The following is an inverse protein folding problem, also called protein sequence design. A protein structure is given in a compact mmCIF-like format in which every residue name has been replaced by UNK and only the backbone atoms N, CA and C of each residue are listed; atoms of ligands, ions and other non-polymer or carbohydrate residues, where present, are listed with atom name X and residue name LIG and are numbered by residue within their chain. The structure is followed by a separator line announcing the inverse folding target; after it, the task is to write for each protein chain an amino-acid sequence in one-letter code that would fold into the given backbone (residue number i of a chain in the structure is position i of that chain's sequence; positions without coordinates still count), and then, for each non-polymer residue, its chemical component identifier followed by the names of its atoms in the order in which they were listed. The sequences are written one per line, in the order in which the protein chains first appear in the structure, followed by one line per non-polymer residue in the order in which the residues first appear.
data_IF_621179371659
#
_entry.id   IF_621179371659
#
_cell.length_a   1.000
_cell.length_b   1.000
_cell.length_c   1.000
_cell.angle_alpha   90.00
_cell.angle_beta   90.00
_cell.angle_gamma   90.00
#
_symmetry.space_group_name_H-M   'P 1'
#
loop_
_entity.id
_entity.type
_entity.pdbx_description
1 polymer ?
#
# COMPACT_ATOMS: atom_id res chain seq x y z
N UNK A 1 10.76 35.89 -7.67
CA UNK A 1 9.43 36.43 -7.87
C UNK A 1 8.41 35.03 -7.13
N UNK A 2 8.09 35.77 -5.40
CA UNK A 2 7.30 34.79 -4.69
C UNK A 2 6.01 34.10 -5.03
N UNK A 3 5.79 33.33 -5.11
CA UNK A 3 4.52 32.82 -5.23
C UNK A 3 3.86 32.55 -3.63
N UNK A 4 2.98 33.77 -4.00
CA UNK A 4 2.02 33.83 -2.76
C UNK A 4 0.80 32.64 -2.62
N UNK A 5 1.44 31.69 -2.14
CA UNK A 5 0.07 30.80 -2.08
C UNK A 5 -0.77 30.80 -0.63
N UNK A 6 -1.92 31.06 -1.70
CA UNK A 6 -3.40 31.42 -0.69
C UNK A 6 -3.23 30.46 0.61
N UNK A 7 -3.48 30.52 2.15
CA UNK A 7 -3.90 29.51 2.76
C UNK A 7 -4.98 28.74 2.29
N UNK A 8 -5.82 28.86 2.02
CA UNK A 8 -6.79 28.43 1.95
C UNK A 8 -6.27 27.18 0.86
N UNK A 9 -5.98 27.17 -0.58
CA UNK A 9 -5.14 26.64 -1.42
C UNK A 9 -4.26 25.85 -1.27
N UNK A 10 -3.49 25.94 0.13
CA UNK A 10 -2.37 24.95 0.58
C UNK A 10 -2.99 24.25 1.49
N UNK A 11 -4.49 24.49 2.21
CA UNK A 11 -5.00 23.80 3.07
C UNK A 11 -5.69 22.68 2.31
N UNK A 12 -6.30 23.25 1.40
CA UNK A 12 -6.62 22.43 0.02
C UNK A 12 -5.70 21.07 -0.61
N UNK A 13 -4.92 21.66 -0.99
CA UNK A 13 -4.10 20.57 -1.53
C UNK A 13 -3.53 19.55 -0.46
N UNK A 14 -3.18 20.14 0.73
CA UNK A 14 -2.78 18.83 1.72
C UNK A 14 -4.10 18.18 2.58
N UNK A 15 -5.77 18.78 2.02
CA UNK A 15 -6.79 18.07 2.33
C UNK A 15 -6.95 16.93 1.30
N UNK A 16 -6.62 17.10 -0.03
CA UNK A 16 -7.14 16.37 -0.96
C UNK A 16 -5.71 15.46 -0.94
N UNK A 17 -4.06 15.85 -1.01
CA UNK A 17 -3.30 14.80 -0.05
C UNK A 17 -3.75 13.48 0.56
N UNK A 18 -4.53 14.18 1.67
CA UNK A 18 -4.71 13.52 2.94
C UNK A 18 -6.21 12.40 2.23
N UNK A 19 -6.71 12.44 1.15
CA UNK A 19 -7.39 11.12 1.14
C UNK A 19 -6.87 10.17 0.57
N UNK A 20 -5.93 9.54 1.35
CA UNK A 20 -5.09 8.19 1.39
C UNK A 20 -5.97 7.09 -0.30
N UNK A 21 -5.26 7.98 -1.37
CA UNK A 21 -5.40 6.83 -2.62
C UNK A 21 -5.38 5.48 -2.89
N UNK A 22 -6.59 4.80 -2.54
CA UNK A 22 -6.58 3.52 -2.32
C UNK A 22 -5.96 2.70 -3.89
N UNK A 23 -4.66 2.02 -3.71
CA UNK A 23 -4.19 1.68 -4.14
C UNK A 23 -4.14 0.19 -4.37
N UNK A 24 -4.51 -0.69 -5.97
CA UNK A 24 -4.13 -1.95 -6.39
C UNK A 24 -3.27 -2.55 -6.29
N UNK A 25 -2.83 -3.66 -6.11
CA UNK A 25 -1.65 -4.56 -5.85
C UNK A 25 -1.17 -5.75 -5.82
N UNK A 26 -0.82 -6.50 -6.58
CA UNK A 26 -0.51 -7.82 -6.89
C UNK A 26 0.22 -8.75 -5.96
N UNK A 27 -0.32 -9.82 -4.84
CA UNK A 27 0.90 -10.69 -4.30
C UNK A 27 1.85 -11.08 -5.02
N UNK A 28 3.49 -10.92 -5.17
CA UNK A 28 4.16 -11.93 -5.04
C UNK A 28 4.69 -13.65 -4.42
N UNK A 29 4.60 -12.92 -3.17
CA UNK A 29 4.98 -14.17 -2.36
C UNK A 29 4.31 -14.08 -0.83
N UNK A 30 4.21 -14.95 -0.55
CA UNK A 30 3.62 -14.81 1.01
C UNK A 30 4.31 -16.15 2.12
N UNK A 31 5.10 -14.66 3.26
CA UNK A 31 5.99 -15.69 3.96
C UNK A 31 4.79 -15.89 5.61
N UNK A 32 4.82 -17.56 5.78
CA UNK A 32 3.92 -18.17 6.93
C UNK A 32 4.58 -17.88 7.92
N UNK A 33 3.69 -17.98 8.68
CA UNK A 33 4.16 -18.58 10.23
C UNK A 33 3.25 -19.49 10.87
N UNK A 34 3.01 -19.81 11.89
CA UNK A 34 2.17 -21.03 12.64
C UNK A 34 0.91 -20.95 12.58
N UNK A 35 0.53 -19.50 12.51
CA UNK A 35 -0.88 -18.82 13.01
C UNK A 35 -1.14 -17.67 11.74
N UNK A 36 -0.69 -17.79 10.69
CA UNK A 36 -1.10 -17.65 9.22
C UNK A 36 -0.02 -16.83 8.92
N UNK A 37 -0.17 -15.69 7.27
CA UNK A 37 0.81 -15.23 6.93
C UNK A 37 1.44 -13.85 7.94
N UNK A 38 2.97 -14.32 7.78
CA UNK A 38 2.96 -13.41 8.77
C UNK A 38 3.72 -11.63 8.06
N UNK A 39 3.81 -11.83 6.45
CA UNK A 39 4.39 -11.19 5.36
C UNK A 39 3.63 -11.92 4.12
N UNK A 40 3.79 -10.46 3.15
CA UNK A 40 3.93 -10.55 1.83
C UNK A 40 4.29 -9.94 1.02
N UNK A 41 4.88 -10.15 0.03
CA UNK A 41 5.32 -9.27 -0.75
C UNK A 41 4.19 -9.02 -1.76
N UNK A 42 4.11 -7.67 -2.86
CA UNK A 42 3.37 -6.94 -3.19
C UNK A 42 4.17 -6.64 -4.02
N UNK A 43 3.44 -5.91 -5.55
CA UNK A 43 3.80 -5.33 -6.29
C UNK A 43 2.70 -4.50 -7.10
N UNK A 44 2.69 -3.76 -8.29
CA UNK A 44 1.84 -2.86 -8.59
C UNK A 44 0.82 -4.16 -9.59
N UNK A 45 -0.15 -3.77 -9.59
CA UNK A 45 -1.40 -4.89 -10.26
C UNK A 45 -1.31 -4.96 -11.74
N UNK A 46 -1.19 -3.31 -12.46
CA UNK A 46 -0.94 -3.37 -13.28
C UNK A 46 0.09 -2.53 -13.81
N UNK A 47 0.21 -2.17 -15.32
CA UNK A 47 1.61 -1.56 -15.46
C UNK A 47 1.42 0.15 -15.69
N UNK A 48 0.29 0.43 -15.94
CA UNK A 48 0.05 1.61 -15.13
C UNK A 48 -0.49 1.82 -13.66
N UNK A 49 -0.65 1.53 -13.14
CA UNK A 49 0.07 1.68 -11.68
C UNK A 49 1.37 1.77 -11.28
N UNK A 50 2.50 1.36 -12.07
CA UNK A 50 3.49 1.25 -11.05
C UNK A 50 3.98 2.46 -10.98
N UNK A 51 4.03 3.40 -11.48
CA UNK A 51 4.30 5.01 -10.84
C UNK A 51 3.76 5.27 -9.37
N UNK A 52 2.24 5.37 -9.98
CA UNK A 52 1.36 5.53 -8.63
C UNK A 52 1.77 4.65 -7.37
N UNK A 53 1.75 3.32 -7.70
CA UNK A 53 2.07 2.44 -6.41
C UNK A 53 3.51 2.98 -5.78
N UNK A 54 4.73 3.45 -6.66
CA UNK A 54 5.81 3.70 -6.27
C UNK A 54 6.38 5.11 -5.65
N UNK A 55 5.06 6.09 -6.02
CA UNK A 55 5.06 6.76 -4.92
C UNK A 55 4.43 6.77 -3.83
N UNK A 56 3.05 6.09 -3.77
CA UNK A 56 1.93 5.35 -2.78
C UNK A 56 3.42 5.10 -1.52
N UNK A 57 4.33 4.19 -2.06
CA UNK A 57 4.94 3.51 -1.05
C UNK A 57 6.13 4.56 -0.44
N UNK A 58 6.27 5.26 -1.31
CA UNK A 58 7.13 6.66 -0.75
C UNK A 58 6.54 7.38 0.64
N UNK A 59 5.07 7.78 0.46
CA UNK A 59 4.31 8.20 1.51
C UNK A 59 3.93 7.82 2.51
N UNK A 60 3.86 6.39 2.24
CA UNK A 60 3.22 5.34 3.45
C UNK A 60 4.62 4.60 3.51
N UNK A 61 5.75 4.80 3.90
CA UNK A 61 6.82 3.29 4.60
C UNK A 61 6.75 3.53 5.70
N UNK A 62 6.69 2.21 6.26
CA UNK A 62 6.42 1.81 7.60
C UNK A 62 4.80 2.40 8.25
N UNK A 63 3.80 2.86 7.08
CA UNK A 63 2.61 3.06 7.80
C UNK A 63 1.89 1.92 8.12
N UNK A 64 0.76 1.78 9.20
CA UNK A 64 0.08 1.01 9.33
C UNK A 64 -1.51 0.81 8.28
N UNK A 65 -1.73 0.02 7.36
CA UNK A 65 -2.77 0.02 6.68
C UNK A 65 -3.67 -1.12 6.20
N UNK A 66 -4.59 -0.63 5.78
CA UNK A 66 -5.83 -1.53 5.12
C UNK A 66 -5.76 -2.52 3.98
N UNK A 67 -5.72 -3.62 4.17
CA UNK A 67 -5.62 -4.30 3.23
C UNK A 67 -6.80 -5.02 2.49
N UNK A 68 -7.63 -4.58 1.68
CA UNK A 68 -8.92 -5.19 1.34
C UNK A 68 -8.92 -6.76 0.06
N UNK A 69 -8.48 -7.47 0.47
CA UNK A 69 -8.67 -8.76 -0.27
C UNK A 69 -10.10 -8.48 -1.17
N UNK A 70 -10.18 -9.22 -2.44
CA UNK A 70 -10.90 -9.17 -3.48
C UNK A 70 -12.86 -9.72 -2.99
N UNK A 71 -12.40 -10.89 -1.47
CA UNK A 71 -13.64 -11.78 -1.09
C UNK A 71 -14.35 -10.49 -0.15
N UNK A 72 -13.48 -9.34 -0.08
CA UNK A 72 -14.43 -8.52 0.54
C UNK A 72 -13.94 -8.28 2.43
N UNK A 73 -13.04 -8.91 2.41
CA UNK A 73 -12.18 -9.56 3.59
C UNK A 73 -11.23 -8.38 3.86
N UNK A 74 -11.16 -7.74 5.39
CA UNK A 74 -10.06 -6.72 5.41
C UNK A 74 -9.43 -7.22 6.40
N UNK A 75 -7.80 -6.99 6.26
CA UNK A 75 -6.90 -7.59 6.88
C UNK A 75 -5.84 -6.10 7.55
N UNK A 76 -5.89 -5.88 8.84
CA UNK A 76 -4.84 -4.84 9.42
C UNK A 76 -3.41 -5.74 8.65
N UNK A 77 -2.81 -4.46 8.42
CA UNK A 77 -1.04 -4.69 8.27
C UNK A 77 -0.27 -3.36 8.26
N UNK A 78 0.91 -3.49 8.34
CA UNK A 78 2.16 -2.61 8.32
C UNK A 78 2.85 -2.82 7.11
N UNK A 79 2.96 -1.39 5.94
CA UNK A 79 3.58 -1.31 4.81
C UNK A 79 4.89 -1.03 4.61
N UNK A 80 6.34 -1.84 4.07
CA UNK A 80 7.20 -1.14 4.05
C UNK A 80 7.83 -1.21 2.53
N UNK A 81 8.86 0.17 2.32
CA UNK A 81 8.68 0.13 0.78
C UNK A 81 10.69 -0.33 0.88
N UNK A 82 10.51 -1.74 -0.47
CA UNK A 82 11.77 -2.32 -0.51
C UNK A 82 12.82 -1.68 -0.97
N UNK A 83 13.90 -1.73 -0.65
CA UNK A 83 14.95 -0.48 -0.73
C UNK A 83 15.53 -0.37 -1.83
N UNK A 84 16.30 -1.61 -2.08
CA UNK A 84 16.55 -2.87 -3.09
C UNK A 84 15.82 -2.90 -4.36
N UNK A 85 14.50 -2.53 -4.04
CA UNK A 85 13.55 -3.58 -5.29
C UNK A 85 12.47 -2.61 -5.96
N UNK A 86 12.83 -1.29 -6.17
CA UNK A 86 11.75 -0.39 -6.60
C UNK A 86 10.84 -0.68 -7.12
N UNK A 87 9.78 -0.61 -6.49
CA UNK A 87 8.11 -0.72 -6.62
C UNK A 87 7.54 -1.67 -6.41
N UNK A 88 8.47 -2.68 -5.26
CA UNK A 88 7.90 -3.45 -4.36
C UNK A 88 7.71 -3.40 -2.97
N UNK A 89 6.67 -3.61 -2.67
CA UNK A 89 6.09 -3.44 -0.56
C UNK A 89 5.81 -4.60 -0.43
N UNK A 90 6.85 -4.96 0.88
CA UNK A 90 6.53 -5.90 2.11
C UNK A 90 5.23 -5.78 3.26
N UNK A 91 4.31 -6.05 3.05
CA UNK A 91 3.02 -5.95 4.30
C UNK A 91 3.58 -7.17 5.14
N UNK A 92 3.39 -6.72 6.62
CA UNK A 92 4.04 -7.61 7.55
C UNK A 92 2.47 -7.54 8.20
N UNK A 93 1.43 -8.84 8.66
CA UNK A 93 0.37 -8.89 9.26
C UNK A 93 0.47 -10.27 10.23
N UNK A 94 -0.44 -10.14 10.77
CA UNK A 94 -1.03 -11.52 11.78
C UNK A 94 -2.36 -12.32 11.82
N UNK A 95 -3.01 -11.73 10.37
CA UNK A 95 -4.63 -12.22 10.23
C UNK A 95 -4.33 -13.74 9.82
N UNK A 96 -4.75 -14.52 10.57
CA UNK A 96 -5.44 -15.83 10.35
C UNK A 96 -6.25 -16.07 9.11
N UNK A 97 -5.54 -15.31 8.01
CA UNK A 97 -6.77 -14.97 6.69
C UNK A 97 -5.72 -16.04 4.99
N UNK A 98 -6.30 -16.25 4.55
CA UNK A 98 -5.51 -16.99 3.31
C UNK A 98 -5.06 -15.96 2.36
N UNK A 99 -4.24 -15.49 2.18
CA UNK A 99 -3.21 -14.72 0.94
C UNK A 99 -2.52 -15.51 0.16
N UNK A 100 -2.59 -15.68 -1.09
CA UNK A 100 -2.04 -16.33 -1.94
C UNK A 100 -0.96 -15.72 -2.90
N UNK A 101 0.04 -16.50 -3.56
CA UNK A 101 0.77 -15.29 -4.57
C UNK A 101 -0.76 -15.32 -5.46
N UNK A 102 -0.34 -14.46 -6.43
CA UNK A 102 -1.44 -13.45 -7.37
C UNK A 102 -2.27 -13.29 -7.14
N UNK A 103 -3.01 -13.12 -5.64
CA UNK A 103 -4.07 -12.48 -5.29
C UNK A 103 -4.10 -10.87 -5.31
N UNK A 104 -4.87 -10.15 -5.92
CA UNK A 104 -5.27 -8.71 -5.69
C UNK A 104 -5.90 -7.70 -4.54
N UNK A 105 -4.96 -7.43 -4.04
CA UNK A 105 -5.40 -6.13 -2.77
C UNK A 105 -5.47 -5.10 -2.78
N UNK A 106 -6.42 -4.51 -2.02
CA UNK A 106 -6.33 -2.85 -2.39
C UNK A 106 -5.76 -2.48 -1.26
N UNK A 107 -5.27 -1.50 -0.93
CA UNK A 107 -4.68 -0.77 0.05
C UNK A 107 -5.27 0.16 0.71
N UNK A 108 -5.40 0.35 1.50
CA UNK A 108 -5.93 1.88 2.10
C UNK A 108 -5.16 2.80 3.31
#
# INVERSE_FOLDING_TARGET
MGVVVNRREFFLALLLQSRSASVEVAVMEVFSASDGPAAFLVHHASESARNTFGQWLRAHDGARIRCRLRSGITVNGQIFRVKMCFGRGLILTRAPVAIHPKDVVLLN
#
